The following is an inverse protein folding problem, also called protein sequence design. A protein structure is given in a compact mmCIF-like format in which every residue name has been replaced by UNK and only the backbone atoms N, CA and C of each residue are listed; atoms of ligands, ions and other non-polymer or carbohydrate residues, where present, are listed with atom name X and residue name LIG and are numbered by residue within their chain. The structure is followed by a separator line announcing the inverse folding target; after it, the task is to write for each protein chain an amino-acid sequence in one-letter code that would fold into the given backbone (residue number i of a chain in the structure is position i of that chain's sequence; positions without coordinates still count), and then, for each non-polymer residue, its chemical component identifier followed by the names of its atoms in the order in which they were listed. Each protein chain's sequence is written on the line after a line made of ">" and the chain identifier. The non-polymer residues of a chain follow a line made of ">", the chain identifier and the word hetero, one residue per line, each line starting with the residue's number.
data_IF_873024147288
#
_entry.id   IF_873024147288
#
_cell.length_a   1.000
_cell.length_b   1.000
_cell.length_c   1.000
_cell.angle_alpha   90.00
_cell.angle_beta   90.00
_cell.angle_gamma   90.00
#
_symmetry.space_group_name_H-M   'P 1'
#
loop_
_entity.id
_entity.type
_entity.pdbx_description
1 polymer ?
#
# COMPACT_ATOMS: atom_id res chain seq x y z
N UNK A 1 14.85 6.58 -20.01
CA UNK A 1 15.25 6.55 -18.79
C UNK A 1 15.04 8.12 -17.58
N UNK A 2 15.24 9.02 -18.70
CA UNK A 2 15.22 10.37 -18.08
C UNK A 2 13.18 10.94 -18.13
N UNK A 3 12.98 10.51 -18.88
CA UNK A 3 11.27 10.72 -19.26
C UNK A 3 10.19 10.18 -18.07
N UNK A 4 11.06 9.09 -17.69
CA UNK A 4 10.04 8.03 -16.62
C UNK A 4 10.44 9.11 -15.13
N UNK A 5 11.64 9.08 -14.62
CA UNK A 5 12.31 9.96 -13.50
C UNK A 5 11.60 11.33 -13.44
N UNK A 6 11.48 11.97 -14.81
CA UNK A 6 10.82 13.53 -14.93
C UNK A 6 9.47 13.38 -14.20
N UNK A 7 8.46 12.23 -14.93
CA UNK A 7 7.14 11.92 -14.97
C UNK A 7 6.58 11.33 -13.71
N UNK A 8 7.36 11.02 -12.75
CA UNK A 8 7.22 10.63 -11.79
C UNK A 8 7.25 11.42 -10.55
N UNK A 9 8.52 12.40 -10.77
CA UNK A 9 8.69 14.01 -10.56
C UNK A 9 7.64 15.01 -10.57
N UNK A 10 7.14 14.91 -11.58
CA UNK A 10 6.11 16.05 -11.97
C UNK A 10 4.56 15.59 -11.18
N UNK A 11 4.40 13.74 -11.49
CA UNK A 11 3.44 13.46 -10.65
C UNK A 11 3.34 14.04 -8.95
N UNK A 12 4.43 13.97 -8.57
CA UNK A 12 4.89 14.21 -7.10
C UNK A 12 4.52 15.74 -7.22
N UNK A 13 4.96 16.58 -7.23
CA UNK A 13 5.28 18.14 -7.94
C UNK A 13 3.37 18.56 -8.12
N UNK A 14 2.53 17.64 -8.92
CA UNK A 14 1.30 18.06 -8.58
C UNK A 14 0.15 18.00 -8.06
N UNK A 15 0.73 16.76 -7.30
CA UNK A 15 0.11 16.15 -5.88
C UNK A 15 0.33 17.21 -4.72
N UNK A 16 1.52 17.77 -4.68
CA UNK A 16 2.06 18.68 -3.98
C UNK A 16 1.63 20.25 -4.40
N UNK A 17 1.41 20.73 -5.81
CA UNK A 17 0.30 21.88 -5.84
C UNK A 17 -0.72 22.04 -5.92
N UNK A 18 -1.60 20.97 -5.50
CA UNK A 18 -2.96 21.18 -5.51
C UNK A 18 -3.59 22.54 -4.56
N UNK A 19 -4.16 23.11 -5.07
CA UNK A 19 -4.80 24.44 -4.73
C UNK A 19 -5.47 24.15 -3.49
N UNK A 20 -5.71 24.78 -2.22
CA UNK A 20 -6.07 24.80 -0.90
C UNK A 20 -7.70 25.23 -1.20
N UNK A 21 -8.33 24.61 -1.43
CA UNK A 21 -9.92 25.19 -1.43
C UNK A 21 -10.34 26.24 -0.83
N UNK A 22 -9.41 27.26 -0.21
CA UNK A 22 -9.61 28.29 1.27
C UNK A 22 -8.48 29.47 1.35
N UNK A 23 -8.81 30.04 -0.02
CA UNK A 23 -8.27 31.73 0.40
C UNK A 23 -8.91 32.70 -0.21
N UNK A 24 -10.35 32.67 0.23
CA UNK A 24 -11.12 33.79 -0.19
C UNK A 24 -10.61 34.31 1.12
N UNK A 25 -9.63 36.16 1.20
CA UNK A 25 -10.41 37.27 2.25
C UNK A 25 -12.02 37.86 2.26
N UNK A 26 -12.61 37.59 3.17
CA UNK A 26 -13.66 37.97 3.32
C UNK A 26 -13.95 39.61 3.02
N UNK A 27 -14.24 40.00 1.71
CA UNK A 27 -14.82 40.96 1.05
C UNK A 27 -15.89 41.38 0.96
N UNK A 28 -16.46 42.48 1.08
CA UNK A 28 -18.54 42.82 2.30
C UNK A 28 -19.48 42.33 1.01
N UNK A 29 -20.48 41.70 1.64
CA UNK A 29 -21.84 41.78 0.61
C UNK A 29 -22.41 42.69 0.00
N UNK A 30 -22.33 43.07 -1.75
CA UNK A 30 -23.43 43.25 -2.35
C UNK A 30 -23.16 42.49 -4.03
N UNK A 31 -24.09 42.50 -4.08
CA UNK A 31 -24.19 42.75 -5.59
C UNK A 31 -24.38 41.11 -6.70
N UNK A 32 -25.54 40.78 -7.03
CA UNK A 32 -26.15 39.99 -8.59
C UNK A 32 -25.91 38.83 -8.24
N UNK A 33 -26.56 38.01 -8.58
CA UNK A 33 -26.90 36.45 -9.29
C UNK A 33 -26.29 35.64 -10.07
N UNK A 34 -25.27 36.21 -11.07
CA UNK A 34 -25.17 35.72 -12.48
C UNK A 34 -23.17 35.20 -12.45
N UNK A 35 -23.46 34.47 -10.86
CA UNK A 35 -21.83 34.24 -11.03
C UNK A 35 -21.69 32.27 -10.76
N UNK A 36 -22.72 31.37 -10.62
CA UNK A 36 -22.95 30.31 -10.28
C UNK A 36 -22.24 28.61 -11.06
N UNK A 37 -22.02 29.30 -12.31
CA UNK A 37 -21.11 28.36 -13.04
C UNK A 37 -19.58 28.75 -14.27
N UNK A 38 -19.08 28.85 -13.11
CA UNK A 38 -17.24 28.76 -13.38
C UNK A 38 -16.86 27.95 -12.73
N UNK A 39 -16.29 26.60 -12.83
CA UNK A 39 -15.56 25.68 -12.26
C UNK A 39 -14.39 26.26 -11.41
N UNK A 40 -14.39 25.80 -10.34
CA UNK A 40 -13.43 26.38 -9.21
C UNK A 40 -12.01 26.51 -9.55
N UNK A 41 -10.93 27.09 -9.12
CA UNK A 41 -9.60 26.61 -9.75
C UNK A 41 -9.15 25.69 -9.44
N UNK A 42 -9.70 24.77 -8.19
CA UNK A 42 -9.55 23.56 -7.84
C UNK A 42 -10.14 22.26 -8.72
N UNK A 43 -11.36 22.56 -9.10
CA UNK A 43 -12.36 21.86 -9.89
C UNK A 43 -11.19 22.01 -11.92
N UNK A 44 -11.32 23.25 -12.16
CA UNK A 44 -10.41 22.89 -13.49
C UNK A 44 -8.45 22.27 -13.33
N UNK A 45 -8.21 21.96 -11.88
CA UNK A 45 -6.96 21.57 -11.90
C UNK A 45 -7.35 20.10 -12.29
N UNK A 46 -7.87 19.69 -11.29
CA UNK A 46 -8.47 18.17 -11.43
C UNK A 46 -8.98 17.57 -12.33
N UNK A 47 -9.39 18.12 -12.98
CA UNK A 47 -10.10 17.56 -14.70
C UNK A 47 -8.67 17.52 -15.06
N UNK A 48 -7.97 18.64 -15.39
CA UNK A 48 -6.52 18.32 -16.44
C UNK A 48 -5.99 17.18 -15.83
N UNK A 49 -5.76 17.26 -14.54
CA UNK A 49 -5.17 15.79 -14.23
C UNK A 49 -5.68 14.50 -13.84
N UNK A 50 -7.06 14.18 -13.54
CA UNK A 50 -7.90 13.51 -14.81
C UNK A 50 -7.31 13.40 -16.22
N UNK A 51 -7.47 14.34 -17.04
CA UNK A 51 -7.59 13.82 -18.45
C UNK A 51 -5.88 13.74 -18.82
N UNK A 52 -4.73 14.11 -17.73
CA UNK A 52 -3.43 13.55 -18.18
C UNK A 52 -3.34 12.43 -17.34
N UNK A 53 -4.18 11.65 -16.48
CA UNK A 53 -3.73 10.33 -16.32
C UNK A 53 -4.61 9.48 -17.34
N UNK A 54 -5.85 9.81 -18.09
CA UNK A 54 -6.76 8.84 -18.87
C UNK A 54 -5.68 8.97 -19.89
N UNK A 55 -5.14 9.83 -20.63
CA UNK A 55 -4.33 10.05 -21.99
C UNK A 55 -3.15 9.31 -21.54
N UNK A 56 -2.55 8.60 -20.33
CA UNK A 56 -1.57 7.85 -20.38
C UNK A 56 -2.13 6.59 -20.49
N UNK A 57 -3.36 6.44 -19.72
CA UNK A 57 -4.22 5.23 -20.18
C UNK A 57 -4.25 4.58 -21.48
N UNK A 58 -4.56 5.59 -21.87
CA UNK A 58 -5.33 5.82 -23.33
C UNK A 58 -4.41 5.56 -24.81
N UNK A 59 -3.00 6.11 -24.54
CA UNK A 59 -1.93 6.01 -25.09
C UNK A 59 -1.19 4.55 -24.37
N UNK A 60 -1.85 3.39 -24.26
CA UNK A 60 -1.40 2.46 -24.25
C UNK A 60 0.15 2.09 -22.89
N UNK A 61 0.55 3.42 -22.42
CA UNK A 61 1.37 3.00 -21.26
C UNK A 61 1.71 2.04 -20.40
N UNK A 62 0.46 1.66 -20.07
CA UNK A 62 0.60 0.79 -19.29
C UNK A 62 0.48 -0.92 -19.65
N UNK A 63 0.18 -0.99 -20.57
CA UNK A 63 0.51 -2.06 -21.13
C UNK A 63 1.68 -2.05 -22.18
N UNK A 64 2.79 -0.82 -22.02
CA UNK A 64 3.86 -1.12 -22.54
C UNK A 64 4.65 -1.23 -21.32
N UNK A 65 4.74 -0.65 -20.25
CA UNK A 65 5.70 -1.35 -19.06
C UNK A 65 4.80 -2.32 -18.73
N UNK A 66 3.93 -2.90 -18.68
CA UNK A 66 3.70 -4.59 -18.51
C UNK A 66 4.25 -5.40 -19.19
N UNK A 67 4.67 -5.10 -20.75
CA UNK A 67 5.82 -5.36 -21.14
C UNK A 67 6.94 -6.14 -20.93
N UNK A 68 7.92 -4.29 -20.28
CA UNK A 68 8.95 -3.95 -19.70
C UNK A 68 9.41 -5.06 -18.73
N UNK A 69 7.97 -4.94 -17.85
CA UNK A 69 8.49 -5.62 -16.71
C UNK A 69 8.37 -7.38 -16.49
N UNK A 70 7.32 -7.93 -17.75
CA UNK A 70 7.73 -8.81 -17.93
C UNK A 70 8.61 -9.36 -19.02
N UNK A 71 9.33 -8.66 -18.99
CA UNK A 71 10.83 -8.73 -20.25
C UNK A 71 11.61 -9.39 -19.22
N UNK A 72 11.55 -9.01 -17.13
CA UNK A 72 12.36 -9.60 -16.70
C UNK A 72 12.76 -10.59 -16.41
N UNK A 73 13.81 -11.05 -16.54
CA UNK A 73 14.11 -12.45 -16.36
C UNK A 73 14.92 -12.52 -15.38
N UNK A 74 15.38 -12.16 -14.09
CA UNK A 74 16.48 -12.48 -13.36
C UNK A 74 16.92 -11.40 -12.28
N UNK A 75 17.96 -11.44 -11.48
CA UNK A 75 18.30 -10.41 -10.11
C UNK A 75 19.00 -9.28 -11.12
N UNK A 76 19.11 -7.93 -10.79
CA UNK A 76 19.58 -6.88 -11.24
C UNK A 76 21.05 -6.20 -11.08
N UNK A 77 20.91 -6.75 -9.88
CA UNK A 77 22.49 -6.47 -9.50
C UNK A 77 23.78 -6.07 -10.28
N UNK A 78 23.73 -7.06 -11.49
CA UNK A 78 24.65 -6.79 -12.73
C UNK A 78 24.08 -5.15 -13.50
N UNK A 79 23.02 -5.25 -13.76
CA UNK A 79 23.04 -3.92 -14.33
C UNK A 79 21.87 -2.97 -13.64
N UNK A 80 22.87 -1.37 -12.72
CA UNK A 80 22.06 -0.40 -12.36
C UNK A 80 21.47 0.19 -12.88
N UNK A 81 21.72 0.59 -14.61
CA UNK A 81 20.81 0.93 -15.39
C UNK A 81 18.98 0.02 -15.56
N UNK A 82 19.31 -1.10 -15.67
CA UNK A 82 17.87 -2.19 -15.74
C UNK A 82 17.03 -1.21 -14.23
N UNK A 83 17.79 -2.05 -12.85
CA UNK A 83 17.58 -1.45 -11.68
C UNK A 83 16.78 -0.09 -11.43
N UNK A 84 17.31 0.98 -11.90
CA UNK A 84 17.03 2.54 -12.08
C UNK A 84 15.93 2.15 -12.95
N UNK A 85 15.75 2.12 -14.04
CA UNK A 85 14.35 1.72 -15.08
C UNK A 85 13.23 1.18 -14.19
N UNK A 86 13.87 0.53 -13.53
CA UNK A 86 12.41 -0.43 -13.04
C UNK A 86 12.17 0.46 -12.20
N UNK A 87 13.07 0.85 -11.20
CA UNK A 87 12.64 2.10 -9.93
C UNK A 87 11.66 3.47 -10.42
N UNK A 88 12.29 3.64 -11.82
CA UNK A 88 11.11 5.09 -11.99
C UNK A 88 10.27 4.85 -12.78
N UNK A 89 10.04 3.12 -13.97
CA UNK A 89 8.78 2.76 -14.33
C UNK A 89 7.71 2.61 -12.98
N UNK A 90 7.93 1.98 -11.60
CA UNK A 90 7.38 1.54 -10.69
C UNK A 90 6.93 2.75 -10.17
N UNK A 91 7.88 3.81 -9.94
CA UNK A 91 7.79 5.37 -9.21
C UNK A 91 6.55 5.72 -10.16
N UNK A 92 6.65 5.80 -11.06
CA UNK A 92 5.24 6.27 -12.31
C UNK A 92 4.45 6.00 -11.83
N UNK A 93 3.70 4.68 -11.67
CA UNK A 93 2.63 4.09 -11.73
C UNK A 93 2.41 4.28 -9.84
N UNK A 94 3.51 3.95 -9.28
CA UNK A 94 2.93 5.09 -8.09
C UNK A 94 2.48 6.39 -7.63
N UNK A 95 3.43 7.03 -8.71
CA UNK A 95 2.51 8.51 -8.74
C UNK A 95 1.31 8.63 -8.97
N UNK A 96 0.73 7.74 -10.32
CA UNK A 96 -0.34 7.89 -11.19
C UNK A 96 -1.32 6.87 -10.46
N UNK A 97 -1.04 6.31 -9.29
CA UNK A 97 -2.11 6.30 -8.43
C UNK A 97 -2.40 7.03 -7.15
N UNK A 98 -1.51 8.04 -6.54
CA UNK A 98 -1.48 8.79 -5.79
C UNK A 98 -1.81 9.96 -6.58
N UNK A 99 -1.91 10.44 -7.40
CA UNK A 99 -2.56 11.50 -8.03
C UNK A 99 -3.78 11.34 -8.48
N UNK A 100 -3.99 9.77 -8.60
CA UNK A 100 -5.81 9.65 -9.47
C UNK A 100 -6.56 9.52 -7.92
N UNK A 101 -5.65 9.35 -6.61
CA UNK A 101 -6.64 9.00 -5.45
C UNK A 101 -6.64 10.77 -5.05
N UNK A 102 -5.68 11.45 -5.41
CA UNK A 102 -6.02 12.71 -5.01
C UNK A 102 -6.83 13.97 -5.40
N UNK A 103 -7.42 13.36 -6.70
CA UNK A 103 -8.07 14.14 -7.69
C UNK A 103 -9.78 13.35 -7.62
N UNK A 104 -9.40 12.03 -7.26
CA UNK A 104 -11.40 11.05 -7.65
C UNK A 104 -11.58 10.90 -6.30
N UNK A 105 -10.76 11.07 -5.10
CA UNK A 105 -11.44 11.06 -3.45
C UNK A 105 -12.41 12.17 -3.54
N UNK A 106 -13.55 11.77 -3.12
CA UNK A 106 -14.90 12.69 -2.61
C UNK A 106 -14.61 12.07 -0.93
N UNK A 107 -14.40 11.01 -0.78
CA UNK A 107 -14.04 10.35 0.54
C UNK A 107 -12.95 10.08 1.06
N UNK A 108 -12.67 10.46 1.73
CA UNK A 108 -10.81 10.37 2.45
C UNK A 108 -10.74 8.99 2.69
N UNK A 109 -11.45 7.83 3.05
CA UNK A 109 -11.39 6.51 3.47
C UNK A 109 -11.08 5.62 2.44
N UNK A 110 -9.66 4.71 2.90
CA UNK A 110 -9.48 3.80 1.72
C UNK A 110 -10.57 2.63 1.46
N UNK A 111 -11.50 2.32 2.77
CA UNK A 111 -12.33 1.58 2.54
C UNK A 111 -13.73 1.79 2.15
N UNK A 112 -13.87 3.13 1.43
CA UNK A 112 -14.87 3.60 0.75
C UNK A 112 -15.20 3.18 -0.56
N UNK A 113 -16.31 2.15 -1.16
CA UNK A 113 -16.14 1.26 -2.64
C UNK A 113 -16.98 2.25 -3.39
N UNK A 114 -17.36 3.37 -3.20
CA UNK A 114 -18.58 4.70 -3.65
C UNK A 114 -17.31 5.02 -4.99
N UNK A 115 -16.10 5.02 -5.21
CA UNK A 115 -15.09 5.15 -5.88
C UNK A 115 -15.41 4.98 -7.56
N UNK A 116 -15.70 5.66 -8.39
CA UNK A 116 -15.47 5.79 -9.36
C UNK A 116 -13.82 6.22 -10.12
N UNK A 117 -13.60 5.60 -11.28
CA UNK A 117 -12.05 5.97 -11.15
C UNK A 117 -12.83 6.64 -12.63
N UNK A 118 -12.87 8.00 -13.13
CA UNK A 118 -13.16 7.90 -14.34
C UNK A 118 -11.86 7.89 -15.41
N UNK A 119 -10.80 7.63 -14.80
CA UNK A 119 -9.38 7.93 -16.06
C UNK A 119 -9.42 6.85 -16.37
N UNK A 120 -9.79 5.36 -15.70
CA UNK A 120 -9.48 3.89 -16.48
C UNK A 120 -8.47 3.67 -15.97
N UNK A 121 -7.65 4.24 -15.11
CA UNK A 121 -6.41 3.54 -14.46
C UNK A 121 -6.31 2.34 -13.67
N UNK A 122 -7.04 2.58 -12.95
CA UNK A 122 -7.82 1.04 -11.91
C UNK A 122 -7.66 -0.18 -13.07
N UNK A 123 -8.86 0.04 -13.77
CA UNK A 123 -9.05 -1.16 -14.91
C UNK A 123 -8.31 -1.72 -15.79
N UNK A 124 -7.10 -0.50 -16.54
CA UNK A 124 -6.05 -0.61 -17.10
C UNK A 124 -4.74 -1.62 -15.81
N UNK A 125 -4.51 -1.18 -15.01
CA UNK A 125 -3.71 -2.06 -13.65
C UNK A 125 -4.16 -3.65 -13.63
N UNK A 126 -5.71 -3.88 -13.67
CA UNK A 126 -6.48 -4.49 -13.11
C UNK A 126 -5.97 -5.70 -14.56
N UNK A 127 -6.63 -5.03 -15.19
CA UNK A 127 -6.40 -6.03 -16.58
C UNK A 127 -5.02 -6.23 -17.04
N UNK A 128 -3.87 -6.24 -16.28
CA UNK A 128 -2.30 -5.99 -16.64
C UNK A 128 -2.06 -6.64 -15.42
N UNK A 129 -2.60 -7.20 -14.30
CA UNK A 129 -2.05 -7.96 -13.43
C UNK A 129 -0.85 -6.74 -12.71
N UNK A 130 -1.58 -5.85 -12.35
CA UNK A 130 -0.54 -4.63 -11.76
C UNK A 130 0.88 -4.15 -12.92
N UNK A 131 0.26 -3.95 -14.13
CA UNK A 131 1.24 -4.22 -14.78
C UNK A 131 2.52 -4.74 -14.91
N UNK A 132 2.27 -6.01 -14.46
CA UNK A 132 3.47 -6.96 -14.43
C UNK A 132 4.29 -6.56 -13.73
N UNK A 133 4.45 -6.05 -12.32
CA UNK A 133 5.11 -5.72 -11.34
C UNK A 133 5.62 -6.89 -10.41
N UNK A 134 4.66 -7.52 -9.93
CA UNK A 134 4.65 -8.72 -9.42
C UNK A 134 5.51 -9.30 -9.81
N UNK A 135 5.29 -10.12 -11.41
CA UNK A 135 6.31 -10.79 -11.57
C UNK A 135 7.62 -10.20 -12.17
N UNK A 136 7.90 -9.43 -12.26
CA UNK A 136 9.07 -8.07 -11.94
C UNK A 136 9.69 -8.81 -10.78
N UNK A 137 8.61 -8.17 -9.90
CA UNK A 137 9.72 -8.62 -8.39
C UNK A 137 10.09 -10.29 -7.95
N UNK A 138 8.94 -11.27 -8.53
CA UNK A 138 9.18 -12.25 -8.21
C UNK A 138 11.13 -13.02 -9.26
N UNK A 139 10.82 -12.61 -9.90
CA UNK A 139 12.12 -12.56 -11.17
C UNK A 139 13.14 -12.09 -10.57
N UNK A 140 13.02 -10.63 -10.07
CA UNK A 140 14.48 -10.04 -9.38
C UNK A 140 14.75 -10.62 -8.01
N UNK A 141 13.38 -11.25 -7.02
CA UNK A 141 14.01 -11.52 -5.80
C UNK A 141 14.81 -12.96 -5.32
N UNK A 142 13.79 -13.86 -6.86
CA UNK A 142 13.63 -15.30 -6.26
C UNK A 142 14.15 -16.22 -7.52
N UNK A 143 14.67 -15.45 -8.35
CA UNK A 143 15.44 -16.42 -9.85
C UNK A 143 16.92 -17.27 -9.20
N UNK A 144 16.32 -18.30 -9.51
CA UNK A 144 17.73 -19.69 -9.49
C UNK A 144 17.47 -20.29 -8.00
N UNK A 145 15.81 -20.58 -7.47
CA UNK A 145 15.71 -21.13 -6.45
C UNK A 145 16.02 -23.00 -7.00
N UNK A 146 16.73 -23.20 -7.42
CA UNK A 146 17.43 -24.76 -6.83
C UNK A 146 18.53 -24.64 -6.69
N UNK A 147 18.91 -24.11 -5.59
CA UNK A 147 20.16 -24.66 -4.49
C UNK A 147 20.42 -25.65 -3.93
N UNK A 148 21.04 -26.88 -4.25
CA UNK A 148 21.08 -27.83 -3.98
C UNK A 148 21.36 -27.95 -2.76
N UNK A 149 20.11 -28.97 -1.83
CA UNK A 149 20.34 -28.80 -0.40
C UNK A 149 21.84 -29.19 0.31
N UNK A 150 23.37 -29.84 -0.19
CA UNK A 150 24.14 -30.27 0.36
C UNK A 150 25.63 -28.91 0.31
N UNK A 151 25.14 -28.23 -0.38
CA UNK A 151 26.49 -26.80 -0.27
C UNK A 151 25.54 -24.95 -0.72
N UNK A 152 25.18 -24.93 0.06
CA UNK A 152 25.00 -23.39 0.32
C UNK A 152 24.82 -22.59 1.92
N UNK A 153 26.07 -21.76 2.11
CA UNK A 153 26.32 -21.08 2.98
C UNK A 153 25.02 -19.84 2.44
N UNK A 154 23.89 -19.51 3.31
CA UNK A 154 23.20 -18.98 2.20
C UNK A 154 23.62 -17.29 2.12
N UNK A 155 23.63 -16.99 0.30
CA UNK A 155 23.68 -15.49 0.34
C UNK A 155 22.93 -15.10 0.44
N UNK A 156 21.75 -14.88 1.32
CA UNK A 156 20.41 -14.37 1.78
C UNK A 156 20.65 -12.90 1.66
N UNK A 157 21.06 -12.06 1.72
CA UNK A 157 21.25 -10.61 1.91
C UNK A 157 21.12 -10.21 -0.04
N UNK A 158 20.05 -9.17 -0.42
CA UNK A 158 19.83 -8.82 -1.85
C UNK A 158 21.03 -7.79 -1.50
N UNK A 159 21.26 -7.25 -3.36
CA UNK A 159 22.03 -6.13 -3.27
C UNK A 159 20.94 -4.67 -3.05
N UNK A 160 21.44 -3.24 -2.92
CA UNK A 160 21.44 -2.47 -2.57
C UNK A 160 20.21 -1.74 -3.74
N UNK A 161 20.44 -2.36 -4.54
CA UNK A 161 19.43 -2.47 -5.95
C UNK A 161 18.13 -2.68 -6.41
N UNK A 162 18.60 -4.24 -6.09
CA UNK A 162 17.10 -5.02 -5.57
C UNK A 162 16.74 -4.49 -4.52
N UNK A 163 17.15 -4.03 -3.26
CA UNK A 163 16.16 -3.73 -1.82
C UNK A 163 15.50 -2.51 -2.80
N UNK A 164 16.31 -1.40 -3.31
CA UNK A 164 15.40 -0.42 -3.76
C UNK A 164 14.18 -0.67 -5.21
N UNK A 165 14.15 -1.71 -5.61
CA UNK A 165 13.23 -1.72 -6.67
C UNK A 165 12.25 -2.31 -5.64
N UNK A 166 12.49 -3.22 -4.68
CA UNK A 166 11.54 -3.71 -4.29
C UNK A 166 10.73 -2.75 -3.24
N UNK A 167 11.60 -2.09 -2.60
CA UNK A 167 10.69 -0.77 -2.22
C UNK A 167 9.60 -0.31 -2.89
N UNK A 168 10.35 0.11 -3.89
CA UNK A 168 9.51 1.22 -4.95
C UNK A 168 8.10 0.50 -5.24
N UNK A 169 8.62 -1.30 -5.54
CA UNK A 169 7.42 -1.72 -6.43
C UNK A 169 5.90 -1.86 -4.93
N UNK A 170 6.40 -2.10 -3.52
CA UNK A 170 5.56 -1.90 -2.81
C UNK A 170 4.99 -0.54 -2.51
N UNK A 171 5.62 0.29 -2.59
CA UNK A 171 5.39 1.45 -2.49
C UNK A 171 3.66 1.66 -3.56
N UNK A 172 4.03 1.42 -4.85
CA UNK A 172 3.27 1.24 -5.89
C UNK A 172 2.21 0.21 -5.49
N UNK A 173 2.45 -0.93 -5.06
CA UNK A 173 1.11 -1.73 -4.75
C UNK A 173 0.09 -1.16 -3.72
N UNK A 174 1.06 -0.78 -2.49
CA UNK A 174 0.26 0.48 -1.19
C UNK A 174 -0.52 1.50 -1.72
N UNK A 175 -0.06 2.29 -2.76
CA UNK A 175 -0.95 3.36 -3.24
C UNK A 175 -1.82 2.18 -3.96
N UNK A 176 -1.90 1.74 -4.84
CA UNK A 176 -3.02 0.99 -5.98
C UNK A 176 -4.17 0.42 -4.98
N UNK A 177 -3.60 -0.33 -3.76
CA UNK A 177 -4.67 -0.86 -2.56
C UNK A 177 -5.31 0.48 -2.19
N UNK A 178 -4.70 1.74 -1.27
CA UNK A 178 -5.31 3.41 -1.42
C UNK A 178 -6.25 3.47 -2.44
N UNK A 179 -5.66 3.18 -3.72
CA UNK A 179 -6.33 3.87 -4.36
C UNK A 179 -7.76 2.85 -5.02
N UNK A 180 -7.74 2.15 -5.17
CA UNK A 180 -8.69 0.78 -5.01
C UNK A 180 -8.49 -0.34 -4.53
N UNK A 181 -9.09 -0.73 -3.19
CA UNK A 181 -8.76 -1.84 -2.33
C UNK A 181 -9.35 -3.05 -3.10
N UNK A 182 -10.62 -3.02 -3.25
CA UNK A 182 -10.87 -4.71 -3.77
C UNK A 182 -10.39 -4.95 -5.09
N UNK A 183 -10.02 -3.94 -5.85
CA UNK A 183 -9.24 -4.48 -7.25
C UNK A 183 -7.89 -4.95 -6.70
N UNK A 184 -7.28 -4.33 -5.76
CA UNK A 184 -5.90 -4.35 -5.65
C UNK A 184 -5.64 -5.99 -5.10
N UNK A 185 -6.67 -6.41 -4.11
CA UNK A 185 -6.69 -7.57 -3.17
C UNK A 185 -7.49 -8.81 -4.09
N UNK A 186 -7.83 -8.55 -5.35
CA UNK A 186 -8.23 -9.39 -6.35
C UNK A 186 -7.58 -9.76 -6.94
N UNK A 187 -6.34 -8.78 -7.86
CA UNK A 187 -5.14 -9.19 -8.64
C UNK A 187 -4.28 -10.15 -7.85
N UNK A 188 -3.81 -9.42 -6.37
CA UNK A 188 -3.01 -10.07 -5.70
C UNK A 188 -3.31 -11.78 -5.54
N UNK A 189 -4.57 -11.89 -4.65
CA UNK A 189 -5.61 -12.96 -4.25
C UNK A 189 -5.54 -14.08 -5.72
N UNK A 190 -5.04 -13.55 -7.15
CA UNK A 190 -5.50 -14.44 -8.14
C UNK A 190 -4.75 -15.65 -7.70
N UNK A 191 -4.82 -17.02 -8.32
CA UNK A 191 -4.55 -18.48 -8.46
C UNK A 191 -3.68 -18.16 -8.98
N UNK A 192 -1.99 -18.87 -8.40
CA UNK A 192 -0.83 -18.20 -8.94
C UNK A 192 -0.18 -17.02 -8.42
N UNK A 193 -0.83 -15.67 -8.69
CA UNK A 193 -0.13 -14.62 -8.03
C UNK A 193 -0.14 -14.57 -6.29
N UNK A 194 -1.44 -15.09 -5.91
CA UNK A 194 -1.51 -15.05 -4.34
C UNK A 194 -0.52 -16.12 -3.79
N UNK A 195 0.04 -16.93 -4.74
CA UNK A 195 2.08 -17.88 -4.19
C UNK A 195 2.86 -17.03 -4.49
N UNK A 196 3.15 -16.50 -5.75
CA UNK A 196 3.88 -15.13 -6.07
C UNK A 196 4.20 -14.50 -4.40
N UNK A 197 3.16 -13.59 -4.36
CA UNK A 197 2.78 -12.61 -3.23
C UNK A 197 3.63 -13.02 -2.10
N UNK A 198 3.26 -14.66 -1.71
CA UNK A 198 3.39 -15.19 -0.50
C UNK A 198 4.89 -14.98 0.11
N UNK A 199 5.35 -15.95 -1.13
CA UNK A 199 7.16 -16.06 -1.25
C UNK A 199 7.38 -14.74 -1.32
N UNK A 200 7.45 -13.62 -2.00
CA UNK A 200 8.08 -12.58 -1.86
C UNK A 200 7.97 -11.63 -0.39
N UNK A 201 6.58 -11.77 0.14
CA UNK A 201 6.41 -11.36 1.17
C UNK A 201 7.21 -12.43 2.61
N UNK A 202 7.27 -13.24 2.44
CA UNK A 202 8.28 -13.98 2.99
C UNK A 202 9.72 -13.50 2.70
N UNK A 203 9.88 -13.92 1.95
CA UNK A 203 11.11 -13.70 1.58
C UNK A 203 12.00 -12.28 1.76
N UNK A 204 11.34 -10.98 1.96
CA UNK A 204 11.34 -9.73 1.73
C UNK A 204 11.54 -9.53 3.58
N UNK A 205 10.31 -10.16 4.35
CA UNK A 205 10.62 -10.57 5.95
C UNK A 205 11.71 -10.96 6.66
N UNK A 206 11.94 -12.21 6.03
CA UNK A 206 13.25 -12.66 6.03
C UNK A 206 14.28 -11.82 6.03
N UNK A 207 14.72 -11.43 5.00
CA UNK A 207 15.91 -10.57 5.21
C UNK A 207 15.97 -9.50 5.45
N UNK A 208 14.87 -8.85 5.62
CA UNK A 208 14.59 -7.60 7.06
C UNK A 208 14.82 -8.02 8.45
N UNK A 209 14.74 -9.42 8.84
CA UNK A 209 14.96 -10.00 10.25
C UNK A 209 16.53 -10.34 9.78
N UNK A 210 17.46 -10.42 9.17
CA UNK A 210 18.75 -10.23 8.97
C UNK A 210 19.80 -9.02 9.08
N UNK A 211 19.10 -8.25 7.84
CA UNK A 211 19.48 -6.66 7.69
C UNK A 211 18.39 -5.52 7.97
N UNK A 212 18.83 -4.83 8.84
CA UNK A 212 17.82 -3.64 9.59
C UNK A 212 17.60 -3.03 7.93
N UNK A 213 16.50 -2.80 7.51
CA UNK A 213 15.79 -2.15 6.47
C UNK A 213 14.85 -1.59 6.71
N UNK A 214 14.44 -0.86 7.64
CA UNK A 214 12.93 -0.19 8.43
C UNK A 214 12.03 0.20 7.03
N UNK A 215 12.62 0.70 5.83
CA UNK A 215 11.84 1.46 4.87
C UNK A 215 11.46 0.44 4.26
N UNK A 216 12.11 -1.13 3.51
CA UNK A 216 11.46 -2.28 2.85
C UNK A 216 10.67 -2.64 4.20
N UNK A 217 10.89 -3.14 5.02
CA UNK A 217 10.21 -3.61 6.30
C UNK A 217 9.01 -3.46 6.65
N UNK A 218 8.67 -1.91 6.26
CA UNK A 218 7.76 -0.53 6.43
C UNK A 218 6.54 -1.31 5.37
N UNK A 219 7.00 -1.02 4.22
CA UNK A 219 6.12 -0.83 3.06
C UNK A 219 5.78 -2.61 2.80
N UNK A 220 6.35 -3.68 3.16
CA UNK A 220 6.21 -4.90 2.95
C UNK A 220 4.57 -5.27 4.11
N UNK A 221 5.12 -4.56 4.84
CA UNK A 221 4.14 -4.75 6.31
C UNK A 221 2.85 -3.82 6.32
N UNK A 222 2.56 -3.25 5.57
CA UNK A 222 1.77 -2.05 5.03
C UNK A 222 0.74 -2.54 3.45
N UNK A 223 1.92 -3.65 2.88
CA UNK A 223 1.04 -3.93 1.63
C UNK A 223 0.24 -5.54 2.06
N UNK A 224 0.94 -6.29 2.87
CA UNK A 224 0.68 -7.45 4.08
C UNK A 224 -0.95 -7.05 4.39
N UNK A 225 -0.77 -6.00 4.75
CA UNK A 225 -2.21 -5.60 6.11
C UNK A 225 -3.68 -5.27 4.71
N UNK A 226 -2.63 -4.29 3.58
CA UNK A 226 -4.02 -4.13 2.84
C UNK A 226 -4.38 -5.10 1.88
N UNK A 227 -3.61 -6.37 1.43
CA UNK A 227 -3.98 -7.88 1.33
C UNK A 227 -4.74 -8.06 2.15
N UNK A 228 -4.86 -8.54 3.20
CA UNK A 228 -5.75 -9.31 3.97
C UNK A 228 -6.68 -8.37 4.98
N UNK A 229 -7.23 -6.73 4.43
CA UNK A 229 -7.91 -6.47 5.84
C UNK A 229 -9.14 -7.03 4.68
N UNK A 230 -10.26 -7.65 5.84
CA UNK A 230 -11.70 -8.09 5.72
C UNK A 230 -11.69 -9.01 4.49
N UNK A 231 -10.58 -10.28 4.31
CA UNK A 231 -10.51 -10.66 2.95
C UNK A 231 -10.15 -12.19 3.67
N UNK A 232 -10.96 -13.03 3.87
CA UNK A 232 -11.34 -14.18 4.54
C UNK A 232 -9.93 -15.06 3.69
N UNK A 233 -10.13 -15.31 2.50
CA UNK A 233 -9.20 -15.99 1.72
C UNK A 233 -7.50 -15.63 1.58
N UNK A 234 -7.48 -14.17 1.43
CA UNK A 234 -5.61 -13.65 1.36
C UNK A 234 -5.47 -13.83 2.47
N UNK A 235 -6.26 -13.61 3.75
CA UNK A 235 -5.94 -14.29 5.25
C UNK A 235 -5.40 -15.75 5.45
N UNK A 236 -5.75 -16.53 4.56
CA UNK A 236 -5.84 -17.97 4.55
C UNK A 236 -4.36 -18.05 3.51
N UNK A 237 -4.06 -17.04 2.75
CA UNK A 237 -3.04 -17.50 1.83
C UNK A 237 -1.68 -16.82 3.07
N UNK A 238 -1.72 -15.92 3.57
CA UNK A 238 -0.55 -15.15 4.38
C UNK A 238 -0.17 -16.34 5.58
N UNK A 239 -1.23 -17.35 5.98
CA UNK A 239 -1.49 -18.53 6.77
C UNK A 239 -0.45 -19.88 6.75
N UNK A 240 -0.33 -19.78 5.38
CA UNK A 240 -0.01 -21.03 4.22
C UNK A 240 1.05 -21.51 4.27
N UNK A 241 1.38 -22.42 3.62
CA UNK A 241 3.04 -22.43 2.96
C UNK A 241 3.99 -23.25 4.51
N UNK A 242 5.05 -22.89 4.27
CA UNK A 242 6.42 -23.15 5.23
C UNK A 242 6.48 -22.16 5.90
N UNK A 243 6.71 -22.73 7.38
CA UNK A 243 6.75 -22.32 8.79
C UNK A 243 8.15 -21.06 8.40
N UNK A 244 8.63 -20.55 9.76
CA UNK A 244 7.61 -19.89 10.03
C UNK A 244 6.43 -19.12 8.84
N UNK A 245 5.17 -19.10 8.70
CA UNK A 245 4.63 -18.46 7.58
C UNK A 245 4.88 -16.85 7.79
N UNK A 246 3.74 -15.83 6.70
CA UNK A 246 4.04 -14.55 6.37
C UNK A 246 3.43 -14.14 7.86
N UNK A 247 2.45 -14.46 7.93
CA UNK A 247 1.97 -14.08 9.78
C UNK A 247 3.08 -14.72 10.54
N UNK A 248 3.15 -15.62 10.77
CA UNK A 248 4.58 -16.07 11.94
C UNK A 248 5.43 -14.96 11.45
N UNK A 249 6.36 -14.85 10.87
CA UNK A 249 7.53 -13.35 10.25
C UNK A 249 6.97 -12.32 10.99
N UNK A 250 5.45 -11.90 11.05
CA UNK A 250 4.98 -10.36 11.34
C UNK A 250 5.52 -10.49 12.96
N UNK A 251 4.42 -11.45 13.35
CA UNK A 251 4.55 -11.74 14.68
C UNK A 251 6.14 -12.28 15.63
N UNK A 252 6.55 -12.64 14.75
CA UNK A 252 8.00 -12.18 15.05
C UNK A 252 9.47 -11.20 15.29
N UNK A 253 8.91 -10.16 14.21
CA UNK A 253 9.67 -9.11 14.33
C UNK A 253 10.15 -8.68 15.52
N UNK A 254 11.17 -8.01 15.98
CA UNK A 254 11.69 -7.55 17.07
C UNK A 254 11.14 -6.61 17.81
N UNK A 255 11.41 -6.94 18.97
CA UNK A 255 10.65 -6.07 20.34
C UNK A 255 9.98 -4.95 20.20
N UNK A 256 10.82 -4.26 19.40
CA UNK A 256 10.41 -2.69 19.46
C UNK A 256 9.78 -2.72 18.55
N UNK A 257 9.01 -3.39 17.60
CA UNK A 257 7.93 -3.66 16.74
C UNK A 257 6.27 -3.90 17.55
N UNK A 258 6.41 -4.19 18.78
CA UNK A 258 5.41 -4.92 19.63
C UNK A 258 5.28 -3.65 21.04
N UNK A 259 6.22 -2.71 20.96
CA UNK A 259 6.66 -1.55 22.24
C UNK A 259 6.78 -0.06 21.87
N UNK A 260 8.11 0.12 20.52
CA UNK A 260 7.76 1.51 20.46
C UNK A 260 6.49 2.22 19.60
N UNK A 261 5.76 3.40 20.59
CA UNK A 261 4.36 3.55 19.64
C UNK A 261 4.66 3.75 18.15
N UNK A 262 5.60 4.12 17.75
CA UNK A 262 5.91 4.68 16.00
C UNK A 262 5.79 3.05 15.52
N UNK A 263 6.65 2.05 15.62
CA UNK A 263 6.68 1.01 14.91
C UNK A 263 5.30 -0.27 15.11
N UNK A 264 4.68 0.47 16.36
CA UNK A 264 3.39 -0.64 16.84
C UNK A 264 2.24 0.19 15.39
N UNK A 265 2.57 0.97 15.22
CA UNK A 265 1.68 1.91 14.20
C UNK A 265 1.85 1.45 13.20
N UNK A 266 3.33 0.81 12.48
CA UNK A 266 2.96 0.19 11.26
C UNK A 266 2.66 -1.14 11.62
N UNK A 267 3.13 -2.05 12.43
CA UNK A 267 3.05 -3.34 12.75
C UNK A 267 1.38 -4.27 13.24
N UNK A 268 0.92 -3.24 14.03
CA UNK A 268 -0.38 -3.48 14.65
C UNK A 268 -1.50 -3.48 13.72
N UNK A 269 -1.66 -2.42 13.00
CA UNK A 269 -3.21 -2.61 11.76
C UNK A 269 -2.55 -3.87 10.82
N UNK A 270 -1.62 -4.11 10.40
CA UNK A 270 -1.74 -5.44 9.39
C UNK A 270 -2.02 -7.03 10.33
N UNK A 271 -1.60 -6.90 11.62
CA UNK A 271 -1.47 -8.12 12.32
C UNK A 271 -3.11 -8.16 12.69
N UNK A 272 -3.62 -6.89 13.00
CA UNK A 272 -5.02 -7.02 13.29
C UNK A 272 -6.09 -7.07 11.71
N UNK A 273 -5.71 -6.86 10.54
CA UNK A 273 -6.25 -7.00 9.14
C UNK A 273 -6.07 -8.81 8.73
N UNK A 274 -5.16 -9.43 9.11
CA UNK A 274 -4.42 -10.35 9.38
C UNK A 274 -5.37 -11.60 10.05
N UNK A 275 -5.75 -11.05 10.83
CA UNK A 275 -6.51 -11.96 11.90
C UNK A 275 -8.18 -11.68 12.39
N UNK A 276 -8.12 -10.44 11.88
CA UNK A 276 -9.77 -10.25 12.34
C UNK A 276 -11.21 -10.62 11.66
N UNK A 277 -11.44 -11.70 12.35
CA UNK A 277 -12.67 -12.39 12.02
C UNK A 277 -12.33 -13.63 11.48
N UNK A 278 -10.91 -14.38 11.64
CA UNK A 278 -10.31 -15.45 11.13
C UNK A 278 -9.85 -16.56 12.38
N UNK A 279 -10.15 -17.33 13.33
CA UNK A 279 -10.42 -17.74 14.03
C UNK A 279 -8.21 -18.80 14.58
N UNK A 280 -8.53 -19.35 12.62
CA UNK A 280 -7.25 -19.80 12.88
C UNK A 280 -5.99 -18.90 12.60
N UNK A 281 -5.98 -17.90 12.04
CA UNK A 281 -5.08 -16.74 11.97
C UNK A 281 -4.79 -16.11 13.03
N UNK A 282 -6.01 -15.85 14.54
CA UNK A 282 -5.96 -15.60 16.06
C UNK A 282 -4.86 -16.67 16.44
N UNK A 283 -5.82 -18.04 16.56
CA UNK A 283 -4.73 -18.89 17.12
C UNK A 283 -3.06 -18.95 17.08
N UNK A 284 -2.72 -18.95 15.98
CA UNK A 284 -1.29 -18.74 15.40
C UNK A 284 -0.85 -17.45 15.72
N UNK A 285 -1.38 -16.25 16.13
CA UNK A 285 -0.96 -14.82 16.53
C UNK A 285 -0.75 -15.24 18.00
N UNK A 286 -1.33 -16.16 18.66
CA UNK A 286 -1.52 -16.19 20.03
C UNK A 286 -0.65 -17.09 20.66
N UNK A 287 0.10 -18.41 19.80
CA UNK A 287 1.16 -18.73 19.85
C UNK A 287 2.44 -17.54 20.00
N UNK A 288 2.64 -16.94 19.04
CA UNK A 288 3.65 -15.91 19.31
C UNK A 288 3.35 -14.63 20.09
N UNK A 289 2.21 -13.74 20.12
CA UNK A 289 2.26 -13.14 21.17
C UNK A 289 0.60 -13.19 21.83
N UNK A 290 0.60 -11.82 23.22
CA UNK A 290 -0.66 -11.30 23.57
C UNK A 290 -1.87 -10.61 22.66
N UNK A 291 -2.53 -11.36 22.12
CA UNK A 291 -3.82 -10.66 21.42
C UNK A 291 -4.59 -9.30 21.84
N UNK A 292 -4.62 -8.89 23.31
CA UNK A 292 -4.86 -8.16 23.93
C UNK A 292 -4.15 -7.40 24.00
N UNK A 293 -2.95 -7.00 23.33
CA UNK A 293 -2.29 -5.75 22.54
C UNK A 293 -2.81 -5.46 21.52
N UNK A 294 -3.58 -5.93 20.86
CA UNK A 294 -4.24 -5.85 20.00
C UNK A 294 -5.49 -5.14 19.96
N UNK A 295 -5.96 -5.11 20.83
CA UNK A 295 -7.37 -4.73 21.44
C UNK A 295 -6.82 -3.38 22.71
N UNK A 296 -6.10 -3.83 23.05
CA UNK A 296 -5.53 -2.18 23.53
C UNK A 296 -5.69 -0.87 22.62
N UNK A 297 -4.22 -1.83 21.57
CA UNK A 297 -4.11 -0.82 20.30
C UNK A 297 -5.30 0.46 19.51
N UNK A 298 -6.61 -1.05 19.35
CA UNK A 298 -7.90 -0.45 19.25
C UNK A 298 -8.32 0.12 19.81
N UNK A 299 -8.16 0.50 21.27
CA UNK A 299 -9.12 1.26 22.37
C UNK A 299 -8.33 2.69 22.25
N UNK A 300 -7.02 2.96 22.43
CA UNK A 300 -6.40 4.04 22.35
C UNK A 300 -6.47 4.83 21.15
N UNK A 301 -6.68 3.91 20.21
CA UNK A 301 -7.04 4.91 18.83
C UNK A 301 -8.41 5.47 18.97
N UNK A 302 -9.27 5.05 19.29
CA UNK A 302 -10.81 5.06 19.16
C UNK A 302 -10.97 6.04 20.29
N UNK A 303 -10.23 6.15 21.60
CA UNK A 303 -10.35 7.36 22.51
C UNK A 303 -9.49 8.74 22.35
N UNK A 304 -8.50 8.13 21.38
CA UNK A 304 -7.51 9.46 20.90
C UNK A 304 -8.51 10.58 19.83
N UNK A 305 -9.07 9.44 19.05
CA UNK A 305 -9.93 10.10 17.59
C UNK A 305 -11.06 10.78 18.42
N UNK A 306 -12.08 10.29 19.33
CA UNK A 306 -13.39 11.06 20.00
C UNK A 306 -12.99 12.48 20.92
N UNK A 307 -11.80 12.73 20.93
CA UNK A 307 -11.04 13.65 21.66
C UNK A 307 -10.85 14.98 20.44
N UNK A 308 -10.38 14.63 19.49
CA UNK A 308 -10.50 15.48 18.56
C UNK A 308 -11.10 15.74 17.56
N UNK A 309 -12.28 15.14 17.83
CA UNK A 309 -13.79 15.94 17.29
C UNK A 309 -14.34 16.93 17.64
N UNK A 310 -14.30 16.95 19.10
CA UNK A 310 -14.26 18.00 19.80
C UNK A 310 -13.56 19.07 19.84
N UNK A 311 -12.63 19.34 18.98
CA UNK A 311 -11.92 20.96 18.54
C UNK A 311 -11.91 20.50 16.92
N UNK A 312 -12.66 20.88 16.44
CA UNK A 312 -12.15 22.07 14.86
C UNK A 312 -12.16 20.55 14.11
N UNK A 313 -13.61 20.29 13.09
CA UNK A 313 -13.02 19.92 11.62
C UNK A 313 -12.51 20.51 10.89
N UNK A 314 -10.89 20.64 10.46
CA UNK A 314 -10.18 21.09 9.42
C UNK A 314 -10.10 19.93 8.46
N UNK A 315 -11.06 20.01 7.17
CA UNK A 315 -10.64 18.92 5.75
C UNK A 315 -9.64 19.40 5.65
N UNK A 316 -8.38 18.31 6.48
CA UNK A 316 -6.98 18.58 5.24
C UNK A 316 -7.12 18.31 3.94
N UNK A 317 -7.26 18.89 2.89
CA UNK A 317 -6.81 18.15 1.94
C UNK A 317 -5.27 17.77 1.38
N UNK A 318 -5.15 16.75 1.78
CA UNK A 318 -4.14 16.49 1.68
C UNK A 318 -4.09 14.55 0.77
N UNK A 319 -3.07 14.70 -0.23
CA UNK A 319 -2.67 13.40 -0.60
C UNK A 319 -2.23 12.55 0.44
N UNK A 320 -2.95 10.85 0.33
CA UNK A 320 -2.16 10.15 1.82
C UNK A 320 -0.69 10.44 1.70
N UNK A 321 0.13 11.03 2.35
CA UNK A 321 1.49 11.04 2.61
C UNK A 321 2.01 9.86 3.67
N UNK A 322 3.22 10.12 3.98
CA UNK A 322 3.93 9.00 4.30
C UNK A 322 3.58 8.58 5.56
N UNK A 323 3.10 9.73 6.70
CA UNK A 323 3.05 9.28 8.30
C UNK A 323 0.75 8.80 8.03
N UNK A 324 0.20 9.28 6.68
CA UNK A 324 -1.57 8.66 6.83
C UNK A 324 -1.58 6.92 6.28
N UNK A 325 -0.34 6.74 6.10
CA UNK A 325 -0.56 4.90 6.38
C UNK A 325 -0.11 4.82 8.12
N UNK A 326 0.15 5.42 8.82
CA UNK A 326 0.27 4.94 10.54
C UNK A 326 -1.15 5.60 10.80
N UNK A 327 -2.13 5.71 10.71
CA UNK A 327 -3.46 6.22 11.04
C UNK A 327 -4.36 5.23 10.65
N UNK A 328 -5.00 4.58 11.95
CA UNK A 328 -5.39 2.99 11.56
C UNK A 328 -6.47 3.48 10.83
N UNK A 329 -7.22 3.90 10.83
CA UNK A 329 -8.53 4.09 10.06
C UNK A 329 -8.71 4.09 8.13
N UNK A 330 -6.86 4.47 7.86
CA UNK A 330 -6.51 3.72 6.58
C UNK A 330 -6.19 2.91 6.49
N UNK A 331 -6.11 1.90 7.49
CA UNK A 331 -5.64 0.44 7.16
C UNK A 331 -6.38 -0.05 8.11
N UNK A 332 -7.56 -0.15 8.52
CA UNK A 332 -8.37 -0.99 9.02
C UNK A 332 -9.97 0.03 9.07
N UNK A 333 -10.85 -0.35 9.06
CA UNK A 333 -12.12 0.26 8.69
C UNK A 333 -12.85 0.59 10.07
N UNK A 334 -13.13 1.93 10.31
CA UNK A 334 -13.22 2.02 11.98
C UNK A 334 -14.70 1.28 12.50
N UNK A 335 -15.56 1.50 11.26
CA UNK A 335 -16.82 0.71 11.62
C UNK A 335 -16.63 -0.74 12.28
N UNK A 336 -15.60 -1.56 12.21
CA UNK A 336 -15.45 -2.53 12.96
C UNK A 336 -14.10 -2.79 13.81
N UNK A 337 -13.58 -1.15 14.66
CA UNK A 337 -13.03 -1.63 15.92
C UNK A 337 -13.76 -2.19 17.00
N UNK A 338 -15.19 -1.73 16.87
CA UNK A 338 -15.27 -2.49 17.80
C UNK A 338 -15.55 -3.57 18.45
N UNK A 339 -15.97 -4.29 17.14
CA UNK A 339 -15.92 -6.08 16.94
C UNK A 339 -14.44 -6.58 16.95
N UNK A 340 -13.96 -6.11 15.76
CA UNK A 340 -12.26 -6.17 16.33
C UNK A 340 -11.64 -6.18 17.52
N UNK A 341 -12.26 -4.93 18.90
CA UNK A 341 -11.70 -5.28 20.12
C UNK A 341 -11.97 -6.17 20.58
N UNK A 342 -13.24 -6.42 20.80
CA UNK A 342 -14.03 -7.50 21.50
C UNK A 342 -13.79 -9.24 21.00
N UNK A 343 -13.17 -9.37 19.54
CA UNK A 343 -12.36 -10.68 18.95
C UNK A 343 -11.18 -10.73 19.47
N UNK A 344 -10.38 -10.05 20.07
CA UNK A 344 -9.02 -10.50 20.28
C UNK A 344 -9.04 -10.31 21.79
N UNK A 345 -9.89 -9.75 22.59
CA UNK A 345 -10.18 -9.91 23.92
C UNK A 345 -10.73 -10.98 24.14
N UNK A 346 -11.67 -11.50 23.59
CA UNK A 346 -12.11 -13.63 23.91
C UNK A 346 -10.89 -14.39 23.91
N UNK A 347 -11.01 -15.35 24.78
CA UNK A 347 -9.90 -15.95 25.30
C UNK A 347 -10.84 -17.33 24.22
N UNK A 348 -10.20 -17.99 22.89
CA UNK A 348 -10.50 -19.03 22.53
C UNK A 348 -10.22 -20.44 23.86
N UNK A 349 -11.63 -20.75 23.94
CA UNK A 349 -12.03 -21.90 25.07
C UNK A 349 -11.50 -23.62 24.43
#
# INVERSE_FOLDING_TARGET
>A
MGLLKVSAVVFGCLVASRPNGNSQPAAPKNATEEMKNRPSQGDAFNSRVQDLISYVVSAGLIDKLCGCFLSVQGPVEESPRLAALLQHATGLLQGACALCWAVTARSYSVFDNNRQDPTGLTAALQATDLAGVLHMLYCVLLHGGVSDPTTASPKETYSQNTVQVAIQSLRFFNSFAALDLPAFQSVLGAEGLSLAFRHIASSLLGHCSQVSCESLLHEVIVCVGYFTVNHPDNQGIVQSGRHPTVLQRLAQLPFQYFSDPRLVRVLFPALIAACHNNRQNKAALEQEMSCALLATFIQDFAQTQGQADHRSHQPKGKCLGSQDYLELANRFPQQAWEEARQFFLKKEK
#
